data_IF_621339457963
#
_entry.id   IF_621339457963
#
_cell.length_a   1.000
_cell.length_b   1.000
_cell.length_c   1.000
_cell.angle_alpha   90.00
_cell.angle_beta   90.00
_cell.angle_gamma   90.00
#
_symmetry.space_group_name_H-M   'P 1'
#
loop_
_entity.id
_entity.type
_entity.pdbx_description
1 polymer ?
#
# COMPACT_ATOMS: atom_id res chain seq x y z
N UNK A 1 -37.33 -26.43 -19.10
CA UNK A 1 -37.17 -24.56 -19.71
C UNK A 1 -35.69 -24.30 -18.63
N UNK A 2 -34.40 -23.58 -19.75
CA UNK A 2 -33.45 -23.68 -18.67
C UNK A 2 -33.73 -22.11 -18.49
N UNK A 3 -33.71 -21.54 -17.45
CA UNK A 3 -33.54 -20.18 -16.79
C UNK A 3 -32.01 -19.70 -16.75
N UNK A 4 -31.94 -19.08 -18.05
CA UNK A 4 -30.37 -18.34 -17.78
C UNK A 4 -30.08 -16.86 -16.98
N UNK A 5 -30.09 -16.80 -15.49
CA UNK A 5 -29.76 -15.51 -14.90
C UNK A 5 -28.62 -14.93 -15.98
N UNK A 6 -29.73 -13.48 -16.23
CA UNK A 6 -28.47 -12.37 -17.02
C UNK A 6 -28.53 -11.54 -15.52
N UNK A 7 -27.11 -11.72 -15.54
CA UNK A 7 -26.73 -11.14 -14.89
C UNK A 7 -26.45 -9.49 -15.00
N UNK A 8 -27.48 -8.68 -14.60
CA UNK A 8 -27.21 -7.07 -14.76
C UNK A 8 -26.28 -6.46 -13.98
N UNK A 9 -25.11 -6.13 -14.90
CA UNK A 9 -24.04 -5.39 -14.21
C UNK A 9 -24.39 -3.98 -13.98
N UNK A 10 -24.35 -3.05 -12.63
CA UNK A 10 -24.37 -1.97 -12.44
C UNK A 10 -23.97 -0.70 -12.80
N UNK A 11 -23.88 -0.07 -13.55
CA UNK A 11 -22.87 1.03 -14.25
C UNK A 11 -23.20 2.18 -13.28
N UNK A 12 -22.16 2.53 -12.50
CA UNK A 12 -22.12 3.58 -12.09
C UNK A 12 -20.98 4.85 -12.63
N UNK A 13 -22.15 6.04 -13.74
CA UNK A 13 -21.27 6.43 -14.57
C UNK A 13 -20.01 7.55 -14.44
N UNK A 14 -19.91 7.60 -12.96
CA UNK A 14 -18.63 8.42 -12.38
C UNK A 14 -17.06 7.06 -12.31
N UNK A 15 -17.79 5.91 -12.01
CA UNK A 15 -16.87 4.71 -11.48
C UNK A 15 -16.13 4.29 -12.65
N UNK A 16 -17.08 4.10 -13.87
CA UNK A 16 -16.80 3.28 -15.31
C UNK A 16 -15.53 3.88 -15.87
N UNK A 17 -15.39 5.59 -15.82
CA UNK A 17 -14.88 6.31 -15.96
C UNK A 17 -13.09 6.22 -15.65
N UNK A 18 -13.60 6.37 -14.47
CA UNK A 18 -12.10 6.08 -13.46
C UNK A 18 -11.52 5.14 -13.71
N UNK A 19 -12.11 3.74 -13.97
CA UNK A 19 -11.70 2.46 -14.49
C UNK A 19 -11.09 2.79 -16.13
N UNK A 20 -11.97 3.14 -17.19
CA UNK A 20 -11.00 3.94 -18.19
C UNK A 20 -10.08 4.71 -18.26
N UNK A 21 -9.46 5.39 -17.51
CA UNK A 21 -8.62 5.91 -16.98
C UNK A 21 -7.49 5.65 -16.62
N UNK A 22 -7.54 4.26 -15.78
CA UNK A 22 -6.64 3.89 -15.33
C UNK A 22 -6.01 2.52 -16.33
N UNK A 23 -7.24 2.50 -17.11
CA UNK A 23 -6.82 1.27 -18.09
C UNK A 23 -5.92 1.79 -18.78
N UNK A 24 -6.13 2.89 -19.35
CA UNK A 24 -5.97 3.88 -20.91
C UNK A 24 -4.26 4.34 -20.07
N UNK A 25 -3.59 4.38 -19.33
CA UNK A 25 -2.22 4.44 -18.11
C UNK A 25 -1.30 3.87 -18.53
N UNK A 26 -1.73 2.59 -19.39
CA UNK A 26 -0.39 1.37 -19.92
C UNK A 26 -0.14 1.96 -21.10
N UNK A 27 0.31 2.75 -21.17
CA UNK A 27 1.44 3.02 -22.54
C UNK A 27 2.63 3.63 -22.20
N UNK A 28 3.44 2.56 -22.33
CA UNK A 28 4.87 2.61 -22.42
C UNK A 28 5.92 3.52 -21.35
N UNK A 29 5.93 2.95 -20.43
CA UNK A 29 7.00 3.37 -19.76
C UNK A 29 8.09 2.22 -19.37
N UNK A 30 9.21 2.17 -20.29
CA UNK A 30 10.13 1.44 -20.23
C UNK A 30 10.59 0.71 -18.95
N UNK A 31 10.66 -0.40 -18.29
CA UNK A 31 11.09 -0.92 -17.25
C UNK A 31 12.14 -0.87 -17.52
N UNK A 32 13.10 -0.11 -17.43
CA UNK A 32 14.73 -0.92 -17.37
C UNK A 32 14.54 -1.23 -15.95
N UNK A 33 14.54 -2.46 -15.94
CA UNK A 33 15.48 -3.54 -15.08
C UNK A 33 17.03 -3.66 -14.61
N UNK A 34 16.94 -2.40 -13.86
CA UNK A 34 18.10 -2.56 -12.57
C UNK A 34 18.01 -2.76 -12.12
N UNK A 35 17.93 -3.45 -11.26
CA UNK A 35 18.13 -4.87 -9.87
C UNK A 35 16.52 -4.54 -9.84
N UNK A 36 15.86 -5.60 -9.08
CA UNK A 36 14.88 -5.78 -8.67
C UNK A 36 15.05 -4.72 -7.16
N UNK A 37 13.88 -3.87 -7.30
CA UNK A 37 13.84 -3.52 -5.94
C UNK A 37 13.64 -4.11 -5.01
N UNK A 38 13.84 -4.99 -3.78
CA UNK A 38 13.30 -5.70 -2.64
C UNK A 38 12.27 -4.81 -1.73
N UNK A 39 11.57 -4.38 -2.42
CA UNK A 39 10.27 -3.94 -2.01
C UNK A 39 9.22 -4.80 -1.65
N UNK A 40 8.74 -4.44 0.08
CA UNK A 40 7.92 -5.77 0.55
C UNK A 40 6.56 -4.30 1.14
N UNK A 41 5.64 -4.88 0.29
CA UNK A 41 4.27 -4.37 0.99
C UNK A 41 3.31 -4.99 1.92
N UNK A 42 2.65 -4.41 2.76
CA UNK A 42 2.02 -5.01 3.44
C UNK A 42 0.40 -4.12 3.86
N UNK A 43 -0.59 -4.93 3.85
CA UNK A 43 -1.84 -4.30 4.09
C UNK A 43 -2.24 -4.78 5.33
N UNK A 44 -2.99 -3.56 5.77
CA UNK A 44 -3.21 -3.52 7.21
C UNK A 44 -5.24 -3.17 7.26
N UNK A 45 -5.97 -3.95 5.98
CA UNK A 45 -7.10 -3.92 6.01
C UNK A 45 -7.52 -4.71 7.03
N UNK A 46 -8.49 -4.45 7.80
CA UNK A 46 -9.26 -5.16 8.86
C UNK A 46 -8.29 -4.97 10.24
N UNK A 47 -7.46 -4.44 10.71
CA UNK A 47 -6.97 -4.49 11.73
C UNK A 47 -7.48 -3.72 12.23
N UNK A 48 -7.18 -3.99 14.09
CA UNK A 48 -7.20 -3.08 14.74
C UNK A 48 -5.87 -2.11 15.25
N UNK A 49 -6.10 -1.33 16.00
CA UNK A 49 -4.51 -0.24 16.49
C UNK A 49 -3.36 -1.25 16.71
N UNK A 50 -3.91 -1.78 17.94
CA UNK A 50 -2.99 -2.81 18.46
C UNK A 50 -1.74 -3.79 17.90
N UNK A 51 -2.75 -4.29 17.23
CA UNK A 51 -2.27 -5.45 16.25
C UNK A 51 -1.27 -4.25 14.60
N UNK A 52 -1.70 -3.49 14.61
CA UNK A 52 -1.25 -2.39 13.35
C UNK A 52 0.03 -2.26 13.93
N UNK A 53 0.06 -1.61 15.30
CA UNK A 53 1.29 -1.09 16.14
C UNK A 53 2.46 -1.78 15.78
N UNK A 54 1.62 -3.65 16.43
CA UNK A 54 2.66 -4.56 17.02
C UNK A 54 3.43 -5.23 14.95
N UNK A 55 2.55 -4.97 14.17
CA UNK A 55 3.34 -5.40 12.71
C UNK A 55 3.88 -4.41 12.48
N UNK A 56 3.75 -3.31 12.88
CA UNK A 56 5.04 -1.93 12.02
C UNK A 56 6.14 -1.68 13.03
N UNK A 57 5.71 -2.38 14.16
CA UNK A 57 7.34 -2.14 14.59
C UNK A 57 8.41 -3.33 14.18
N UNK A 58 7.44 -4.53 14.33
CA UNK A 58 7.90 -6.08 13.69
C UNK A 58 8.50 -5.44 12.10
N UNK A 59 7.64 -4.76 10.75
CA UNK A 59 8.69 -4.64 9.55
C UNK A 59 9.43 -3.24 9.95
N UNK A 60 9.41 -2.49 11.08
CA UNK A 60 10.67 -1.74 10.55
C UNK A 60 12.22 -2.29 11.58
N UNK A 61 11.82 -3.24 12.38
CA UNK A 61 12.64 -3.89 13.13
C UNK A 61 13.48 -5.00 11.65
N UNK A 62 12.47 -5.84 11.29
CA UNK A 62 12.85 -6.42 10.34
C UNK A 62 13.23 -5.42 8.88
N UNK A 63 13.37 -3.94 8.87
CA UNK A 63 13.83 -3.43 7.94
C UNK A 63 15.32 -2.75 8.69
N UNK A 64 15.00 -2.27 9.38
CA UNK A 64 16.50 -2.24 9.91
C UNK A 64 17.73 -3.01 10.36
N UNK A 65 17.76 -4.81 10.29
CA UNK A 65 18.09 -5.26 9.79
C UNK A 65 19.19 -5.42 8.93
N UNK A 66 20.48 -4.89 8.80
CA UNK A 66 21.55 -5.11 7.98
C UNK A 66 21.74 -6.01 6.97
N UNK A 67 21.77 -7.34 7.70
CA UNK A 67 20.98 -8.35 6.50
C UNK A 67 20.09 -8.10 5.52
N UNK A 68 18.99 -7.32 5.79
CA UNK A 68 17.75 -7.19 5.39
C UNK A 68 18.00 -6.81 3.83
N UNK A 69 18.10 -7.30 2.85
CA UNK A 69 17.68 -7.47 1.07
C UNK A 69 16.82 -5.96 1.05
N UNK A 70 15.68 -6.40 1.70
CA UNK A 70 14.89 -5.20 1.42
C UNK A 70 15.32 -4.00 2.23
N UNK A 71 14.86 -2.48 0.72
CA UNK A 71 15.00 -1.66 1.10
C UNK A 71 13.69 -0.59 1.29
N UNK A 72 12.96 -1.02 0.93
CA UNK A 72 11.55 -0.05 1.30
C UNK A 72 10.69 -1.07 1.32
N UNK A 73 9.53 -0.44 2.30
CA UNK A 73 8.58 -1.33 2.55
C UNK A 73 7.03 -0.28 2.33
N UNK A 74 6.26 -0.98 2.02
CA UNK A 74 4.71 -0.12 0.89
C UNK A 74 4.06 -0.83 2.29
N UNK A 75 3.26 0.53 3.21
CA UNK A 75 2.54 0.32 4.11
C UNK A 75 0.99 0.59 3.61
N UNK A 76 0.03 -0.64 3.79
CA UNK A 76 -1.26 -0.28 2.62
C UNK A 76 -2.47 0.05 4.08
N UNK A 77 -2.61 1.38 4.38
CA UNK A 77 -3.69 1.23 5.62
C UNK A 77 -5.18 0.95 5.27
N UNK A 78 -5.53 1.35 3.50
CA UNK A 78 -6.70 1.66 3.44
C UNK A 78 -7.62 2.83 3.90
N UNK A 79 -8.65 2.90 2.96
CA UNK A 79 -8.79 4.70 2.85
C UNK A 79 -9.86 5.06 4.54
N UNK A 80 -10.88 4.06 4.52
CA UNK A 80 -11.22 3.50 5.38
C UNK A 80 -11.99 5.05 6.45
N UNK A 81 -11.94 4.83 7.40
CA UNK A 81 -11.78 6.24 8.48
C UNK A 81 -10.03 6.59 8.94
N UNK A 82 -9.56 6.28 8.13
CA UNK A 82 -8.05 6.85 8.37
C UNK A 82 -7.61 6.61 9.80
N UNK A 83 -8.12 5.83 10.63
CA UNK A 83 -7.37 5.79 12.15
C UNK A 83 -6.66 4.54 11.95
N UNK A 84 -6.32 3.63 11.04
CA UNK A 84 -5.13 2.73 11.19
C UNK A 84 -3.94 3.33 10.23
N UNK A 85 -4.43 4.38 9.15
CA UNK A 85 -3.35 5.19 8.34
C UNK A 85 -2.78 6.09 9.52
N UNK A 86 -3.37 6.80 10.48
CA UNK A 86 -3.09 7.84 11.60
C UNK A 86 -2.41 6.93 12.68
N UNK A 87 -2.67 5.44 12.53
CA UNK A 87 -1.74 4.99 13.74
C UNK A 87 -0.53 4.33 13.30
N UNK A 88 -0.55 4.02 12.33
CA UNK A 88 0.89 4.03 11.14
C UNK A 88 1.88 5.01 11.20
N UNK A 89 1.21 6.25 11.02
CA UNK A 89 2.03 7.14 11.12
C UNK A 89 2.85 7.97 12.17
N UNK A 90 1.81 7.47 13.55
CA UNK A 90 2.32 7.71 14.89
C UNK A 90 3.64 6.55 15.34
N UNK A 91 2.97 5.15 15.13
CA UNK A 91 4.28 4.48 15.10
C UNK A 91 5.18 4.98 14.94
N UNK A 92 5.43 5.03 13.50
CA UNK A 92 6.78 5.61 12.27
C UNK A 92 7.54 6.91 12.79
N UNK A 93 6.49 7.93 13.99
CA UNK A 93 7.24 9.47 14.47
C UNK A 93 8.48 8.95 14.76
N UNK A 94 8.92 8.20 15.71
CA UNK A 94 9.98 7.59 16.35
C UNK A 94 11.58 7.55 15.31
N UNK A 95 10.88 7.28 14.36
CA UNK A 95 11.63 6.49 13.31
C UNK A 95 12.35 7.43 12.16
N UNK A 96 11.82 8.71 11.95
CA UNK A 96 12.29 9.64 11.09
C UNK A 96 13.29 9.71 10.94
N UNK A 97 14.15 9.85 11.68
CA UNK A 97 15.60 9.96 11.43
C UNK A 97 16.37 9.08 10.71
N UNK A 98 15.72 7.82 10.87
CA UNK A 98 16.04 6.81 10.30
C UNK A 98 15.56 6.44 9.25
N UNK A 99 14.33 6.58 8.59
CA UNK A 99 13.87 5.82 7.49
C UNK A 99 13.57 7.22 7.01
N UNK A 100 13.38 7.44 5.53
CA UNK A 100 12.83 7.98 4.46
C UNK A 100 11.19 7.09 5.07
N UNK A 101 10.39 8.50 5.15
CA UNK A 101 8.47 8.17 5.23
C UNK A 101 8.05 8.91 3.69
N UNK A 102 7.85 8.90 2.89
CA UNK A 102 6.72 9.41 2.12
C UNK A 102 5.45 8.46 1.90
N UNK A 103 4.77 9.22 2.16
CA UNK A 103 2.92 9.33 2.27
C UNK A 103 2.17 9.46 0.45
N UNK A 104 2.24 8.15 0.16
CA UNK A 104 1.94 7.87 -1.37
C UNK A 104 0.27 7.90 -1.39
N UNK A 105 -0.57 7.83 -2.35
CA UNK A 105 -2.19 8.09 -2.92
C UNK A 105 -2.46 6.84 -3.51
N UNK A 106 -3.42 6.21 -2.78
CA UNK A 106 -4.07 6.38 -1.67
C UNK A 106 -3.77 5.57 -0.91
N UNK A 107 -3.99 6.00 0.18
CA UNK A 107 -3.63 5.19 1.68
C UNK A 107 -2.36 4.66 1.97
N UNK A 108 -1.30 4.33 0.95
CA UNK A 108 0.00 3.83 1.40
C UNK A 108 1.00 5.09 1.92
N UNK A 109 1.89 4.26 2.78
CA UNK A 109 3.39 4.89 3.20
C UNK A 109 4.22 3.80 3.12
N UNK A 110 5.41 4.61 2.59
CA UNK A 110 6.75 3.94 1.91
C UNK A 110 7.43 4.75 2.49
N UNK A 111 8.05 3.57 3.19
CA UNK A 111 8.80 3.53 4.63
C UNK A 111 10.32 2.69 4.09
N UNK A 112 11.12 3.80 3.32
CA UNK A 112 12.88 3.24 2.54
C UNK A 112 14.33 3.50 4.11
N UNK A 113 14.86 2.43 3.94
CA UNK A 113 16.27 2.94 4.59
C UNK A 113 16.91 4.35 4.03
N UNK A 114 17.19 5.22 4.79
CA UNK A 114 17.99 6.26 4.53
C UNK A 114 19.52 5.91 3.90
#
# INVERSE_FOLDING_TARGET
MNFSKKSKKIHFGDWDRILETVENSDSEQNIENFYPYNEKSFDFHGFDSQKTTAIVENLIFELNNYNSKIRCINLIAGIGFGHIYEQILDSLKHYSSQFNINLQKPATIRVCKK
#
